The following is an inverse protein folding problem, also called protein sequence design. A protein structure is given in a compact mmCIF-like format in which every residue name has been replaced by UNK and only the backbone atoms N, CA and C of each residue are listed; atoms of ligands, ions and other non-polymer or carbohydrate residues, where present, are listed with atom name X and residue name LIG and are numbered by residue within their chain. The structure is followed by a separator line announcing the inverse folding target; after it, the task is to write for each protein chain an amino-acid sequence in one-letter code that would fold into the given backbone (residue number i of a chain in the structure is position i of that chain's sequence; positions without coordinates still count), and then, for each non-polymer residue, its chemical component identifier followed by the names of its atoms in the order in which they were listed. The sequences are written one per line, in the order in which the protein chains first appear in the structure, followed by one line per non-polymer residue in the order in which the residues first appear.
data_IF_921488338863
#
_entry.id   IF_921488338863
#
_cell.length_a   1.000
_cell.length_b   1.000
_cell.length_c   1.000
_cell.angle_alpha   90.00
_cell.angle_beta   90.00
_cell.angle_gamma   90.00
#
_symmetry.space_group_name_H-M   'P 1'
#
loop_
_entity.id
_entity.type
_entity.pdbx_description
1 polymer ?
#
# COMPACT_ATOMS: atom_id res chain seq x y z
N UNK A 1 13.56 4.49 18.21
CA UNK A 1 14.38 4.45 17.17
C UNK A 1 14.13 3.89 16.05
N UNK A 2 14.23 4.03 14.27
CA UNK A 2 13.43 3.70 13.46
C UNK A 2 14.77 3.24 12.72
N UNK A 3 14.74 2.51 12.22
CA UNK A 3 15.72 2.28 11.03
C UNK A 3 15.31 2.22 9.41
N UNK A 4 15.60 3.93 8.77
CA UNK A 4 14.92 4.16 7.14
C UNK A 4 16.23 3.24 6.48
N UNK A 5 15.51 3.18 5.76
CA UNK A 5 16.75 2.25 4.29
C UNK A 5 16.58 3.09 3.34
N UNK A 6 17.21 3.10 2.72
CA UNK A 6 17.47 4.08 1.33
C UNK A 6 18.58 3.09 0.11
N UNK A 7 17.74 2.36 -0.23
CA UNK A 7 18.75 1.49 -1.16
C UNK A 7 19.61 0.98 -0.27
N UNK A 8 20.71 0.74 -0.28
CA UNK A 8 21.74 0.30 0.25
C UNK A 8 22.31 0.59 1.69
N UNK A 9 21.85 1.87 1.84
CA UNK A 9 21.86 2.68 3.17
C UNK A 9 20.91 2.47 4.02
N UNK A 10 21.47 2.88 5.24
CA UNK A 10 20.71 3.03 6.58
C UNK A 10 20.84 4.09 7.20
N UNK A 11 19.61 4.34 7.71
CA UNK A 11 19.69 5.94 8.57
C UNK A 11 18.96 5.65 10.09
N UNK A 12 19.36 5.93 10.92
CA UNK A 12 18.55 5.27 12.29
C UNK A 12 18.28 6.97 12.71
N UNK A 13 17.16 7.24 12.83
CA UNK A 13 15.86 8.25 13.19
C UNK A 13 15.66 7.51 14.96
N UNK A 14 16.00 9.00 15.62
CA UNK A 14 15.31 8.97 16.86
C UNK A 14 14.42 10.15 16.50
N UNK A 15 13.15 8.97 16.40
CA UNK A 15 11.67 10.00 16.28
C UNK A 15 11.01 10.26 17.79
N UNK A 16 10.78 11.65 17.60
CA UNK A 16 9.89 12.87 18.16
C UNK A 16 8.31 11.62 19.23
N UNK A 17 8.55 11.40 20.14
CA UNK A 17 6.86 11.22 21.31
C UNK A 17 5.50 11.21 20.31
N UNK A 18 5.47 12.49 19.34
CA UNK A 18 3.93 12.45 18.47
C UNK A 18 4.09 11.55 17.11
N UNK A 19 5.14 11.05 17.30
CA UNK A 19 5.19 9.73 15.94
C UNK A 19 3.91 8.81 15.93
N UNK A 20 3.05 8.88 15.35
CA UNK A 20 2.44 7.72 15.03
C UNK A 20 1.94 6.67 13.77
N UNK A 21 1.15 5.82 13.73
CA UNK A 21 0.44 5.04 12.89
C UNK A 21 -0.76 5.12 12.86
N UNK A 22 -1.24 5.09 11.90
CA UNK A 22 -2.80 5.10 11.46
C UNK A 22 -3.52 3.70 10.66
N UNK A 23 -4.32 3.19 10.69
CA UNK A 23 -4.18 1.51 9.90
C UNK A 23 -6.32 2.11 10.29
N UNK A 24 -7.07 1.90 8.99
CA UNK A 24 -8.60 2.55 8.77
C UNK A 24 -8.55 1.27 7.96
N UNK A 25 -10.26 0.59 8.14
CA UNK A 25 -10.46 -0.90 7.42
C UNK A 25 -10.83 -0.62 6.02
N UNK A 26 -10.13 -0.88 5.01
CA UNK A 26 -10.68 -0.35 3.51
C UNK A 26 -10.16 0.95 3.06
N UNK A 27 -9.33 1.39 4.10
CA UNK A 27 -8.82 2.69 3.92
C UNK A 27 -7.06 3.15 3.72
N UNK A 28 -6.62 4.12 4.92
CA UNK A 28 -5.04 4.25 4.73
C UNK A 28 -4.73 3.52 5.79
N UNK A 29 -3.24 3.08 5.35
CA UNK A 29 -2.20 3.16 6.64
C UNK A 29 -1.07 3.32 6.28
N UNK A 30 -0.98 4.56 7.07
CA UNK A 30 0.44 5.18 7.25
C UNK A 30 1.51 5.47 8.73
N UNK A 31 2.33 5.32 8.60
CA UNK A 31 3.06 6.00 9.28
C UNK A 31 3.51 7.51 9.17
N UNK A 32 3.70 8.21 10.26
CA UNK A 32 3.77 9.34 10.57
C UNK A 32 5.29 9.51 11.10
N UNK A 33 6.16 10.20 11.22
CA UNK A 33 7.37 10.02 11.89
C UNK A 33 7.62 11.55 11.80
N UNK A 34 7.93 12.30 12.79
CA UNK A 34 8.37 13.45 13.66
C UNK A 34 9.95 13.54 14.15
N UNK A 35 11.06 14.03 13.71
CA UNK A 35 12.27 13.72 14.14
C UNK A 35 12.89 15.62 13.64
N UNK A 36 14.45 15.61 14.60
CA UNK A 36 15.23 16.82 14.01
C UNK A 36 16.32 16.22 13.80
N UNK A 37 17.41 16.39 13.00
CA UNK A 37 18.39 16.60 12.72
C UNK A 37 19.49 17.35 12.90
N UNK A 38 20.39 17.16 13.35
CA UNK A 38 21.49 18.58 12.98
C UNK A 38 22.39 18.00 11.97
N UNK A 39 21.57 18.71 10.68
CA UNK A 39 21.97 19.02 9.68
C UNK A 39 20.72 18.81 8.22
N UNK A 40 20.70 18.58 7.42
CA UNK A 40 20.37 18.42 5.96
C UNK A 40 20.22 17.29 5.95
N UNK A 41 19.19 16.50 5.91
CA UNK A 41 19.30 14.90 5.77
C UNK A 41 18.26 14.75 4.38
N UNK A 42 18.78 14.15 3.52
CA UNK A 42 18.27 13.63 2.19
C UNK A 42 17.28 12.52 2.63
N UNK A 43 16.15 12.92 2.50
CA UNK A 43 14.84 11.24 2.92
C UNK A 43 14.27 11.04 0.83
N UNK A 44 14.90 10.46 0.19
CA UNK A 44 14.15 9.97 -1.15
C UNK A 44 12.90 9.86 -1.02
N UNK A 45 12.26 9.55 -2.05
CA UNK A 45 10.65 8.45 -2.32
C UNK A 45 11.38 7.58 -2.31
N UNK A 46 10.88 6.24 -2.05
CA UNK A 46 11.34 4.85 -2.07
C UNK A 46 11.70 4.52 -1.04
N UNK A 47 12.43 5.53 -0.12
CA UNK A 47 12.80 4.71 1.54
C UNK A 47 12.02 4.43 2.12
N UNK A 48 12.65 3.66 3.04
CA UNK A 48 11.06 2.82 3.72
C UNK A 48 11.71 2.12 5.16
N UNK A 49 10.92 1.89 6.18
CA UNK A 49 11.54 1.25 7.18
C UNK A 49 10.36 0.31 7.47
N UNK A 50 10.93 -0.46 8.43
CA UNK A 50 9.92 -1.84 9.08
C UNK A 50 9.12 -1.32 11.02
N UNK A 51 7.82 -1.76 10.59
CA UNK A 51 7.31 -1.35 11.82
C UNK A 51 5.98 -2.61 11.97
N UNK A 52 5.97 -2.89 13.39
CA UNK A 52 5.01 -4.01 13.55
C UNK A 52 4.99 -5.15 12.55
N UNK A 53 6.03 -5.32 12.29
CA UNK A 53 5.74 -6.47 11.01
C UNK A 53 5.15 -5.97 9.47
N UNK A 54 5.51 -4.62 9.52
CA UNK A 54 4.86 -4.15 7.96
C UNK A 54 5.74 -3.54 7.44
N UNK A 55 5.72 -2.78 6.25
CA UNK A 55 7.27 -2.16 5.25
C UNK A 55 6.55 -0.65 4.87
N UNK A 56 6.63 0.22 5.10
CA UNK A 56 6.39 1.70 5.18
C UNK A 56 7.15 2.50 4.54
N UNK A 57 6.85 2.36 3.28
CA UNK A 57 7.69 3.82 2.44
C UNK A 57 7.11 4.74 1.91
N UNK A 58 8.07 5.57 1.73
CA UNK A 58 7.89 7.14 1.25
C UNK A 58 7.85 7.47 0.34
N UNK A 59 6.35 7.71 -0.28
CA UNK A 59 5.68 7.92 -1.22
C UNK A 59 5.56 9.07 -2.07
N UNK A 60 5.68 10.26 -1.18
CA UNK A 60 5.87 11.36 -1.33
C UNK A 60 7.19 12.10 -0.84
N UNK A 61 7.50 13.13 -1.50
CA UNK A 61 8.64 13.92 -0.77
C UNK A 61 8.38 14.38 0.44
N UNK A 62 9.73 14.16 1.73
CA UNK A 62 9.35 15.11 2.55
C UNK A 62 9.41 16.28 2.99
N UNK A 63 8.69 16.38 4.00
CA UNK A 63 8.63 18.07 4.66
C UNK A 63 9.84 18.00 5.59
N UNK A 64 10.04 19.02 5.57
CA UNK A 64 11.24 19.75 6.56
C UNK A 64 11.13 21.34 6.45
N UNK A 65 11.28 21.64 7.89
CA UNK A 65 11.97 22.83 8.09
C UNK A 65 12.80 23.42 9.05
N UNK A 66 13.65 24.38 8.47
CA UNK A 66 15.01 24.51 9.06
C UNK A 66 14.84 25.27 10.00
N UNK A 67 15.32 24.95 11.24
CA UNK A 67 15.08 25.52 12.47
C UNK A 67 16.70 26.51 13.20
N UNK A 68 17.14 27.34 12.55
CA UNK A 68 18.62 28.05 13.43
C UNK A 68 19.29 28.05 11.91
N UNK A 69 20.74 27.37 12.36
CA UNK A 69 21.54 27.72 11.02
C UNK A 69 21.91 25.92 11.45
N UNK A 70 21.58 24.93 12.04
CA UNK A 70 22.27 23.86 11.97
C UNK A 70 21.01 22.72 12.45
N UNK A 71 19.88 22.79 12.42
CA UNK A 71 18.92 21.97 12.99
C UNK A 71 17.68 22.15 11.59
N UNK A 72 17.25 20.75 11.71
CA UNK A 72 16.26 20.64 10.99
C UNK A 72 15.38 19.88 11.52
N UNK A 73 13.62 20.45 11.34
CA UNK A 73 12.73 19.17 12.07
C UNK A 73 11.52 18.62 10.49
N UNK A 74 11.93 17.42 10.18
CA UNK A 74 11.19 16.77 9.35
C UNK A 74 10.08 15.75 9.88
N UNK A 75 9.20 15.91 8.90
CA UNK A 75 7.72 15.22 9.04
C UNK A 75 8.14 13.95 7.92
N UNK A 76 7.48 13.21 8.05
CA UNK A 76 7.92 11.66 6.79
C UNK A 76 6.25 11.34 6.84
N UNK A 77 6.18 11.17 6.15
CA UNK A 77 4.64 10.04 6.39
C UNK A 77 4.82 9.02 4.84
N UNK A 78 4.69 8.08 5.81
CA UNK A 78 5.31 6.78 5.16
C UNK A 78 3.74 6.02 4.76
N UNK A 79 3.79 5.33 3.87
CA UNK A 79 2.52 4.42 3.45
C UNK A 79 3.05 3.32 2.95
N UNK A 80 2.03 2.39 3.56
CA UNK A 80 2.10 0.85 3.22
C UNK A 80 1.64 0.24 1.60
N UNK A 81 1.67 -0.38 1.27
CA UNK A 81 2.14 -1.32 -0.11
C UNK A 81 0.46 -1.14 -0.62
N UNK A 82 -0.76 -0.95 0.53
CA UNK A 82 -1.77 -0.43 0.27
C UNK A 82 -1.98 0.89 -0.65
N UNK A 83 -1.14 1.75 -0.80
CA UNK A 83 -1.47 2.96 -1.56
C UNK A 83 -0.90 2.71 -2.84
N UNK A 84 -0.36 1.45 -3.02
CA UNK A 84 -0.12 1.52 -4.35
C UNK A 84 -0.77 0.50 -5.54
N UNK A 85 -2.14 0.14 -4.71
CA UNK A 85 -3.31 0.14 -5.65
C UNK A 85 -4.24 1.06 -5.94
N UNK A 86 -3.70 2.83 -5.31
CA UNK A 86 -4.55 3.69 -6.08
C UNK A 86 -3.74 3.78 -7.39
N UNK A 87 -2.48 3.60 -7.41
CA UNK A 87 -1.59 4.16 -9.16
C UNK A 87 -2.12 2.94 -10.24
N UNK A 88 -2.70 1.75 -10.21
CA UNK A 88 -2.37 0.69 -11.13
C UNK A 88 -3.78 0.62 -11.26
N UNK A 89 -4.06 0.55 -12.89
CA UNK A 89 -5.77 0.39 -13.93
C UNK A 89 -5.35 -0.90 -13.99
N UNK A 90 -7.07 -1.60 -13.56
CA UNK A 90 -7.33 -3.16 -13.76
C UNK A 90 -6.87 -3.39 -15.60
N UNK A 91 -6.26 -4.23 -15.97
CA UNK A 91 -6.60 -4.53 -17.72
C UNK A 91 -6.56 -5.89 -17.77
N UNK A 92 -7.64 -6.16 -18.54
CA UNK A 92 -7.87 -7.80 -18.92
C UNK A 92 -7.01 -8.11 -19.57
N UNK A 93 -6.88 -9.65 -18.53
CA UNK A 93 -5.66 -10.47 -18.62
C UNK A 93 -5.03 -11.23 -20.26
N UNK A 94 -6.22 -10.83 -21.52
CA UNK A 94 -6.38 -11.65 -22.59
C UNK A 94 -5.64 -10.69 -23.53
N UNK A 95 -6.55 -9.27 -23.45
CA UNK A 95 -6.43 -8.49 -24.50
C UNK A 95 -5.41 -6.65 -23.98
N UNK A 96 -5.64 -7.04 -22.70
CA UNK A 96 -5.03 -5.44 -21.75
C UNK A 96 -6.12 -4.16 -22.41
N UNK A 97 -7.48 -4.48 -22.78
CA UNK A 97 -8.03 -3.34 -22.63
C UNK A 97 -8.49 -2.86 -21.35
N UNK A 98 -8.60 -1.66 -21.07
CA UNK A 98 -8.84 -0.90 -19.50
C UNK A 98 -10.30 -0.53 -19.46
N UNK A 99 -10.98 -0.83 -20.49
CA UNK A 99 -12.41 -0.98 -20.66
C UNK A 99 -12.89 -2.08 -21.25
N UNK A 100 -13.39 -2.91 -20.16
CA UNK A 100 -14.29 -4.59 -20.68
C UNK A 100 -15.33 -4.53 -18.96
N UNK A 101 -16.23 -5.57 -19.55
CA UNK A 101 -17.47 -6.01 -18.96
C UNK A 101 -16.43 -7.37 -18.27
N UNK A 102 -16.46 -7.94 -17.01
CA UNK A 102 -16.15 -9.35 -16.54
C UNK A 102 -17.21 -9.66 -15.96
N UNK A 103 -17.77 -11.02 -16.10
CA UNK A 103 -18.60 -11.75 -15.37
C UNK A 103 -17.62 -12.91 -14.74
N UNK A 104 -17.83 -13.00 -13.57
CA UNK A 104 -16.86 -14.01 -12.54
C UNK A 104 -17.54 -13.91 -11.30
N UNK A 105 -17.15 -14.81 -10.60
CA UNK A 105 -17.07 -15.10 -9.08
C UNK A 105 -16.29 -14.15 -8.34
N UNK A 106 -16.40 -14.09 -6.97
CA UNK A 106 -15.46 -13.39 -6.17
C UNK A 106 -14.38 -13.26 -6.36
N UNK A 107 -13.69 -14.84 -6.08
CA UNK A 107 -12.12 -15.37 -6.36
C UNK A 107 -11.57 -14.80 -7.70
N UNK A 108 -12.40 -14.96 -8.51
CA UNK A 108 -11.94 -14.55 -10.38
C UNK A 108 -11.67 -13.72 -10.67
N UNK A 109 -12.66 -12.48 -10.00
CA UNK A 109 -12.38 -10.80 -9.94
C UNK A 109 -11.55 -10.37 -8.87
N UNK A 110 -11.06 -11.35 -7.65
CA UNK A 110 -9.57 -10.75 -7.43
C UNK A 110 -8.84 -11.32 -8.06
N UNK A 111 -8.93 -12.52 -8.07
CA UNK A 111 -7.44 -13.08 -9.60
C UNK A 111 -7.09 -11.76 -10.35
N UNK A 112 -7.97 -11.27 -10.79
CA UNK A 112 -7.86 -10.24 -12.09
C UNK A 112 -7.23 -9.36 -11.59
N UNK A 113 -7.43 -8.77 -9.99
CA UNK A 113 -6.91 -7.32 -9.36
C UNK A 113 -5.52 -7.79 -9.02
N UNK A 114 -5.49 -9.02 -8.51
CA UNK A 114 -3.95 -9.52 -7.91
C UNK A 114 -2.78 -9.52 -8.93
N UNK A 115 -2.99 -10.33 -10.22
CA UNK A 115 -2.71 -10.52 -11.18
C UNK A 115 -2.08 -8.82 -11.64
N UNK A 116 -3.33 -8.03 -11.74
CA UNK A 116 -2.70 -6.77 -11.81
C UNK A 116 -1.44 -5.64 -11.01
N UNK A 117 -2.07 -6.09 -9.90
CA UNK A 117 -0.85 -5.61 -9.26
C UNK A 117 0.10 -6.19 -9.07
N UNK A 118 0.48 -7.35 -9.71
CA UNK A 118 1.93 -8.08 -9.78
C UNK A 118 2.49 -7.93 -10.94
N UNK A 119 1.85 -7.44 -12.08
CA UNK A 119 3.04 -6.72 -12.95
C UNK A 119 3.40 -5.71 -12.38
N UNK A 120 2.98 -5.07 -11.85
CA UNK A 120 4.30 -4.02 -11.49
C UNK A 120 4.66 -3.65 -10.14
N UNK A 121 4.48 -4.76 -8.79
CA UNK A 121 5.33 -4.70 -7.80
C UNK A 121 4.86 -6.51 -7.39
N UNK A 122 5.84 -7.11 -7.21
CA UNK A 122 5.39 -8.89 -7.25
C UNK A 122 5.01 -8.85 -5.80
N UNK A 123 4.91 -10.06 -5.26
CA UNK A 123 4.20 -10.09 -3.67
C UNK A 123 2.97 -10.23 -2.98
N UNK A 124 2.27 -9.85 -4.31
CA UNK A 124 0.66 -9.67 -4.30
C UNK A 124 0.12 -11.36 -3.97
N UNK A 125 -0.44 -11.24 -3.02
CA UNK A 125 -1.05 -12.87 -3.03
C UNK A 125 -2.91 -12.67 -2.41
N UNK A 126 -3.35 -13.93 -2.95
CA UNK A 126 -5.09 -13.70 -2.10
C UNK A 126 -5.03 -14.69 -1.25
N UNK A 127 -5.51 -13.97 -0.06
CA UNK A 127 -5.92 -14.30 1.20
C UNK A 127 -7.43 -15.36 1.17
N UNK A 128 -7.67 -14.85 2.34
CA UNK A 128 -9.31 -15.60 2.16
C UNK A 128 -10.27 -14.66 1.28
N UNK A 129 -11.08 -15.41 1.01
CA UNK A 129 -11.83 -14.89 -0.17
C UNK A 129 -13.31 -15.75 -0.05
N UNK A 130 -14.22 -15.16 0.01
CA UNK A 130 -15.78 -15.99 0.16
C UNK A 130 -16.38 -16.57 -1.27
N UNK A 131 -17.11 -17.56 -0.98
CA UNK A 131 -17.68 -17.99 -2.22
C UNK A 131 -19.30 -17.42 -2.69
N UNK A 132 -19.31 -17.40 -3.93
CA UNK A 132 -20.64 -16.51 -4.36
C UNK A 132 -20.28 -17.08 -5.67
N UNK A 133 -21.79 -16.58 -6.33
CA UNK A 133 -22.33 -16.45 -7.46
C UNK A 133 -21.55 -15.94 -8.57
N UNK A 134 -21.34 -15.58 -9.80
CA UNK A 134 -20.60 -15.07 -10.49
C UNK A 134 -21.80 -13.72 -11.09
N UNK A 135 -21.44 -12.46 -10.66
CA UNK A 135 -21.79 -11.35 -10.67
C UNK A 135 -20.98 -10.20 -12.27
N UNK A 136 -21.55 -9.77 -13.15
CA UNK A 136 -21.02 -8.53 -13.90
C UNK A 136 -20.40 -7.45 -13.20
N UNK A 137 -19.06 -7.24 -13.35
CA UNK A 137 -18.20 -5.88 -13.08
C UNK A 137 -17.73 -5.04 -14.34
N UNK A 138 -18.27 -3.86 -14.32
CA UNK A 138 -17.83 -3.12 -15.56
C UNK A 138 -16.35 -2.28 -15.28
N UNK A 139 -15.61 -2.94 -15.59
CA UNK A 139 -13.81 -2.03 -15.34
C UNK A 139 -13.88 -1.13 -16.30
N UNK A 140 -13.77 0.47 -15.76
CA UNK A 140 -13.73 1.47 -16.97
C UNK A 140 -12.71 2.40 -16.69
N UNK A 141 -11.38 2.41 -17.16
CA UNK A 141 -10.08 2.98 -16.41
C UNK A 141 -10.19 3.01 -14.97
N UNK A 142 -10.39 1.96 -14.57
CA UNK A 142 -10.72 1.34 -13.08
C UNK A 142 -9.42 1.19 -12.26
N UNK A 143 -9.14 1.76 -11.07
CA UNK A 143 -7.57 1.88 -10.41
C UNK A 143 -7.84 0.21 -9.37
N UNK A 144 -6.91 -0.36 -9.27
CA UNK A 144 -6.85 -1.24 -8.46
C UNK A 144 -7.88 -1.21 -6.45
N UNK A 145 -7.75 -0.07 -6.55
CA UNK A 145 -7.98 0.06 -5.34
C UNK A 145 -9.76 0.12 -5.38
N UNK A 146 -10.22 1.35 -6.46
CA UNK A 146 -11.66 1.33 -7.22
C UNK A 146 -12.15 -0.27 -7.79
N UNK A 147 -11.57 -1.33 -8.01
CA UNK A 147 -11.90 -2.23 -8.06
C UNK A 147 -12.03 -3.42 -7.14
N UNK A 148 -11.00 -2.91 -5.84
CA UNK A 148 -11.85 -3.84 -4.80
C UNK A 148 -12.78 -3.27 -4.22
N UNK A 149 -12.97 -2.10 -4.25
CA UNK A 149 -14.53 -1.38 -4.05
C UNK A 149 -15.56 -1.72 -4.00
N UNK A 150 -15.81 -1.68 -6.06
CA UNK A 150 -16.44 -1.90 -6.44
C UNK A 150 -17.12 -3.98 -6.17
N UNK A 151 -16.05 -4.62 -5.89
CA UNK A 151 -16.13 -5.90 -5.57
C UNK A 151 -16.61 -5.96 -4.63
N UNK A 152 -16.43 -5.27 -3.45
CA UNK A 152 -16.65 -5.22 -2.12
C UNK A 152 -18.02 -4.67 -2.32
N UNK A 153 -18.28 -3.97 -2.84
CA UNK A 153 -19.97 -3.39 -2.89
C UNK A 153 -21.05 -4.44 -3.48
N UNK A 154 -20.13 -5.15 -4.28
CA UNK A 154 -21.01 -5.94 -5.36
C UNK A 154 -21.26 -7.16 -4.54
N UNK A 155 -21.26 -7.52 -3.52
CA UNK A 155 -20.66 -9.23 -2.99
C UNK A 155 -21.38 -8.65 -1.52
N UNK A 156 -21.56 -7.06 -0.83
CA UNK A 156 -21.64 -7.13 -0.09
C UNK A 156 -20.71 -7.14 0.88
N UNK A 157 -19.45 -6.65 1.01
CA UNK A 157 -18.51 -7.75 1.67
C UNK A 157 -17.03 -6.54 2.25
N UNK A 158 -16.34 -7.07 2.64
CA UNK A 158 -15.00 -5.88 3.28
C UNK A 158 -14.03 -6.58 2.86
N UNK A 159 -12.94 -5.97 1.71
CA UNK A 159 -12.06 -6.23 1.57
C UNK A 159 -10.41 -5.62 2.77
N UNK A 160 -9.69 -6.52 3.01
CA UNK A 160 -8.63 -6.76 3.81
C UNK A 160 -7.24 -6.66 3.10
N UNK A 161 -6.36 -6.04 3.10
CA UNK A 161 -5.03 -5.82 2.79
C UNK A 161 -4.03 -5.39 3.87
N UNK A 162 -3.53 -7.32 4.24
CA UNK A 162 -2.31 -7.29 4.79
C UNK A 162 -1.15 -7.67 4.53
N UNK A 163 -0.29 -7.08 5.36
CA UNK A 163 1.17 -7.10 4.82
C UNK A 163 2.39 -8.16 5.65
N UNK A 164 2.91 -8.87 5.81
CA UNK A 164 4.12 -9.61 6.52
C UNK A 164 5.40 -9.25 5.42
N UNK A 165 6.58 -8.94 6.15
CA UNK A 165 7.72 -8.89 6.27
C UNK A 165 8.52 -10.52 6.81
N UNK A 166 8.97 -11.04 6.49
CA UNK A 166 9.57 -13.11 6.58
C UNK A 166 10.76 -12.79 6.39
N UNK A 167 11.89 -12.98 6.65
CA UNK A 167 13.33 -13.46 6.47
C UNK A 167 13.42 -12.15 5.42
N UNK A 168 13.10 -11.26 4.90
CA UNK A 168 12.99 -10.41 4.15
C UNK A 168 12.26 -10.26 2.99
N UNK A 169 11.22 -11.38 2.63
CA UNK A 169 10.11 -11.31 1.86
C UNK A 169 8.99 -11.01 2.59
N UNK A 170 8.94 -9.94 1.45
CA UNK A 170 7.68 -8.98 2.04
C UNK A 170 6.88 -9.85 0.67
N UNK A 171 5.49 -10.09 1.63
CA UNK A 171 4.63 -10.22 1.52
C UNK A 171 2.95 -9.36 1.32
N UNK A 172 1.96 -8.89 0.38
CA UNK A 172 0.96 -8.48 0.76
C UNK A 172 -0.18 -9.19 0.11
N UNK A 173 -0.83 -9.29 1.09
CA UNK A 173 -2.43 -9.93 0.94
C UNK A 173 -3.20 -9.79 0.73
N UNK A 174 -4.51 -9.98 0.45
CA UNK A 174 -5.75 -9.21 -0.13
C UNK A 174 -6.75 -10.60 -0.06
N UNK A 175 -7.66 -10.01 1.19
CA UNK A 175 -8.58 -10.74 1.77
C UNK A 175 -9.85 -10.18 1.21
N UNK A 176 -11.05 -10.85 0.52
CA UNK A 176 -12.21 -10.85 0.69
C UNK A 176 -12.93 -11.41 1.78
N UNK A 177 -13.85 -10.57 2.74
CA UNK A 177 -14.12 -11.11 3.79
C UNK A 177 -15.53 -10.78 4.33
N UNK A 178 -16.70 -11.34 4.63
CA UNK A 178 -18.07 -11.13 5.24
C UNK A 178 -17.97 -10.35 6.37
N UNK A 179 -18.74 -9.00 6.37
CA UNK A 179 -18.84 -7.82 7.49
C UNK A 179 -19.78 -8.42 8.72
#
# INVERSE_FOLDING_TARGET
MITLHNGNETIELLTDDNSYSYEAVMGEDTLTLYFSHPGYLNVPVGSWCEFYGKRYSLKKDSNFKKNGERNYSYTLVLETSKADTELWKIRNTVDNRIKFPYTAKPKEHLKLIVDNLNRRSSGWVIGECIEGTEKLINYNHTVCLDALSQLAETYEIEYQITETVIEGVHTKTVHLKKV
#
